data_IF_414919792693
#
_entry.id   IF_414919792693
#
_cell.length_a   1.000
_cell.length_b   1.000
_cell.length_c   1.000
_cell.angle_alpha   90.00
_cell.angle_beta   90.00
_cell.angle_gamma   90.00
#
_symmetry.space_group_name_H-M   'P 1'
#
loop_
_entity.id
_entity.type
_entity.pdbx_description
1 polymer ?
#
# COMPACT_ATOMS: atom_id res chain seq x y z
N UNK A 1 -5.98 -30.65 -9.47
CA UNK A 1 -4.80 -30.30 -8.07
C UNK A 1 -4.16 -29.25 -7.98
N UNK A 2 -4.26 -28.02 -8.98
CA UNK A 2 -4.02 -27.07 -8.61
C UNK A 2 -4.72 -25.83 -7.38
N UNK A 3 -6.14 -26.28 -7.40
CA UNK A 3 -6.87 -25.32 -6.60
C UNK A 3 -6.33 -25.65 -5.15
N UNK A 4 -6.13 -26.61 -4.27
CA UNK A 4 -5.18 -27.30 -3.30
C UNK A 4 -4.04 -26.81 -3.06
N UNK A 5 -3.33 -26.64 -3.73
CA UNK A 5 -1.87 -25.80 -3.72
C UNK A 5 -2.48 -23.89 -3.16
N UNK A 6 -3.41 -23.79 -3.99
CA UNK A 6 -3.14 -22.09 -3.39
C UNK A 6 -4.03 -22.22 -2.07
N UNK A 7 -4.98 -23.03 -1.82
CA UNK A 7 -5.85 -22.86 -0.46
C UNK A 7 -4.86 -23.26 0.62
N UNK A 8 -3.47 -23.66 0.57
CA UNK A 8 -2.36 -24.20 1.68
C UNK A 8 -1.50 -22.97 1.88
N UNK A 9 -1.26 -21.98 0.83
CA UNK A 9 -0.18 -21.02 0.44
C UNK A 9 -0.91 -20.06 1.15
N UNK A 10 -2.52 -19.65 1.26
CA UNK A 10 -3.03 -18.42 1.54
C UNK A 10 -3.27 -18.86 3.23
N UNK A 11 -3.63 -19.78 3.81
CA UNK A 11 -3.40 -20.11 5.05
C UNK A 11 -1.91 -20.11 5.84
N UNK A 12 -1.03 -20.27 5.30
CA UNK A 12 0.73 -20.20 6.09
C UNK A 12 0.53 -18.75 6.20
N UNK A 13 0.10 -18.23 4.65
CA UNK A 13 1.07 -16.73 4.79
C UNK A 13 0.02 -15.91 5.81
N UNK A 14 -1.53 -16.30 6.21
CA UNK A 14 -2.39 -15.20 7.26
C UNK A 14 -1.80 -15.65 8.43
N UNK A 15 -1.26 -16.68 8.76
CA UNK A 15 -0.31 -17.01 10.51
C UNK A 15 0.42 -15.97 10.48
N UNK A 16 1.32 -15.41 9.40
CA UNK A 16 2.79 -14.27 9.64
C UNK A 16 2.03 -13.15 9.31
N UNK A 17 0.71 -12.53 9.30
CA UNK A 17 0.90 -10.79 9.14
C UNK A 17 0.28 -11.02 10.76
N UNK A 18 0.66 -9.63 11.25
CA UNK A 18 0.08 -9.49 12.48
C UNK A 18 -1.59 -9.52 12.61
N UNK A 19 -2.16 -10.11 14.07
CA UNK A 19 -3.03 -10.56 14.46
C UNK A 19 -4.11 -8.60 13.54
N UNK A 20 -3.51 -7.77 13.89
CA UNK A 20 -4.22 -6.25 13.72
C UNK A 20 -4.76 -6.47 12.26
N UNK A 21 -3.92 -6.65 11.83
CA UNK A 21 -3.88 -6.93 10.11
C UNK A 21 -4.28 -7.80 9.43
N UNK A 22 -4.76 -8.81 9.99
CA UNK A 22 -5.15 -10.32 9.31
C UNK A 22 -6.72 -10.11 9.05
N UNK A 23 -7.69 -9.56 9.79
CA UNK A 23 -8.88 -9.57 9.46
C UNK A 23 -9.20 -8.27 8.03
N UNK A 24 -8.35 -6.60 8.29
CA UNK A 24 -8.72 -6.18 6.68
C UNK A 24 -8.37 -7.23 5.55
N UNK A 25 -7.06 -7.46 5.91
CA UNK A 25 -6.37 -8.29 4.61
C UNK A 25 -6.97 -9.31 4.46
N UNK A 26 -8.00 -10.18 5.04
CA UNK A 26 -8.86 -11.50 4.92
C UNK A 26 -10.01 -10.73 3.90
N UNK A 27 -10.54 -10.05 5.01
CA UNK A 27 -11.56 -9.06 3.80
C UNK A 27 -11.04 -8.72 2.69
N UNK A 28 -10.41 -7.83 2.41
CA UNK A 28 -9.62 -7.66 1.02
C UNK A 28 -9.79 -8.68 0.09
N UNK A 29 -9.09 -10.11 0.12
CA UNK A 29 -8.22 -11.02 0.08
C UNK A 29 -9.99 -11.80 -0.77
N UNK A 30 -10.77 -11.72 0.05
CA UNK A 30 -12.03 -12.28 -0.25
C UNK A 30 -13.17 -11.61 -1.20
N UNK A 31 -12.70 -10.13 -1.39
CA UNK A 31 -13.60 -9.38 -2.07
C UNK A 31 -14.66 -8.54 -1.19
N UNK A 32 -14.35 -8.75 0.02
CA UNK A 32 -15.49 -7.89 0.60
C UNK A 32 -14.63 -6.34 1.10
N UNK A 33 -14.78 -5.79 -0.65
CA UNK A 33 -13.71 -4.31 0.06
C UNK A 33 -14.84 -3.19 0.85
N UNK A 34 -15.74 -3.59 0.64
CA UNK A 34 -16.75 -2.22 1.71
C UNK A 34 -16.04 -2.79 3.27
N UNK A 35 -15.62 -3.90 3.52
CA UNK A 35 -15.62 -4.18 4.71
C UNK A 35 -14.28 -3.94 4.87
N UNK A 36 -13.04 -4.54 4.04
CA UNK A 36 -12.12 -3.94 4.15
C UNK A 36 -11.54 -2.48 4.08
N UNK A 37 -12.29 -1.95 3.76
CA UNK A 37 -11.99 -0.29 3.88
C UNK A 37 -12.27 0.19 5.48
N UNK A 38 -13.84 -0.50 6.25
CA UNK A 38 -14.15 0.21 7.24
C UNK A 38 -12.74 -0.52 8.22
N UNK A 39 -12.44 -1.19 7.98
CA UNK A 39 -11.42 -2.03 8.69
C UNK A 39 -10.01 -1.23 8.81
N UNK A 40 -10.10 -0.98 7.11
CA UNK A 40 -8.33 0.14 7.42
C UNK A 40 -8.99 1.41 8.31
N UNK A 41 -9.83 1.82 8.06
CA UNK A 41 -10.55 3.03 8.38
C UNK A 41 -9.98 3.08 10.05
N UNK A 42 -10.69 2.39 10.20
CA UNK A 42 -10.44 2.07 11.73
C UNK A 42 -9.25 1.74 12.31
N UNK A 43 -8.02 1.31 11.98
CA UNK A 43 -6.22 1.06 11.89
C UNK A 43 -5.75 2.65 11.76
N UNK A 44 -6.44 3.05 10.71
CA UNK A 44 -6.02 4.59 10.58
C UNK A 44 -6.16 5.67 11.88
N UNK A 45 -7.27 5.74 12.53
CA UNK A 45 -7.70 6.25 13.57
C UNK A 45 -7.16 5.89 14.83
N UNK A 46 -6.86 4.66 14.72
CA UNK A 46 -5.64 4.25 16.02
C UNK A 46 -4.10 4.32 15.50
N UNK A 47 -3.42 4.09 14.42
CA UNK A 47 -2.40 5.16 14.35
C UNK A 47 -2.12 6.35 14.39
N UNK A 48 -3.49 6.66 13.81
CA UNK A 48 -3.01 8.15 13.47
C UNK A 48 -3.22 8.83 15.27
N UNK A 49 -3.78 8.73 16.64
CA UNK A 49 -3.55 8.47 17.64
C UNK A 49 -2.39 8.86 18.38
N UNK A 50 -1.53 7.63 17.64
CA UNK A 50 0.11 7.19 17.85
C UNK A 50 0.85 7.95 17.23
N UNK A 51 0.72 8.94 16.50
CA UNK A 51 1.61 9.01 15.61
C UNK A 51 2.00 8.44 14.86
N UNK A 52 1.44 7.23 14.62
CA UNK A 52 2.49 6.26 13.83
C UNK A 52 2.75 6.26 12.19
N UNK A 53 4.07 5.47 12.04
CA UNK A 53 4.50 6.04 10.92
C UNK A 53 3.69 5.07 9.59
N UNK A 54 2.46 4.33 10.12
CA UNK A 54 2.10 3.54 8.85
C UNK A 54 1.15 4.29 8.70
N UNK A 55 0.56 5.37 9.31
CA UNK A 55 -0.67 5.79 9.02
C UNK A 55 -0.77 6.30 7.47
N UNK A 56 -0.01 6.71 6.78
CA UNK A 56 0.04 6.98 5.13
C UNK A 56 -0.71 5.45 4.26
N UNK A 57 0.05 4.15 4.99
CA UNK A 57 -0.23 3.09 4.22
C UNK A 57 -1.75 2.56 4.57
N UNK A 58 -2.54 2.68 5.54
CA UNK A 58 -3.56 2.65 6.52
C UNK A 58 -4.79 3.34 5.40
N UNK A 59 -4.29 4.36 4.98
CA UNK A 59 -5.07 5.58 4.51
C UNK A 59 -5.31 5.04 2.82
N UNK A 60 -4.17 4.81 2.29
CA UNK A 60 -4.44 4.19 0.94
C UNK A 60 -4.85 3.27 1.19
N UNK A 61 -4.81 2.05 1.61
CA UNK A 61 -5.25 0.82 1.69
C UNK A 61 -6.93 0.90 1.93
N UNK A 62 -7.01 1.96 3.03
CA UNK A 62 -8.68 2.37 2.89
C UNK A 62 -9.36 2.94 1.61
N UNK A 63 -8.67 3.48 1.01
CA UNK A 63 -8.98 4.33 -0.34
C UNK A 63 -9.30 3.42 -1.17
N UNK A 64 -8.17 2.49 -1.50
CA UNK A 64 -8.09 1.36 -2.65
C UNK A 64 -9.16 0.38 -1.88
N UNK A 65 -9.64 -0.21 -1.05
CA UNK A 65 -10.61 -0.90 -0.55
C UNK A 65 -12.06 -0.51 -1.40
N UNK A 66 -11.93 1.08 -1.03
CA UNK A 66 -13.40 2.11 -1.20
C UNK A 66 -13.54 1.68 -2.67
N UNK A 67 -12.50 2.39 -2.90
CA UNK A 67 -12.81 2.58 -4.75
C UNK A 67 -13.19 1.12 -4.98
N UNK A 68 -12.54 0.21 -4.70
CA UNK A 68 -12.86 -1.25 -5.14
C UNK A 68 -14.41 -1.76 -4.87
N UNK A 69 -15.26 -1.41 -3.56
CA UNK A 69 -16.36 -1.50 -3.34
C UNK A 69 -16.94 -0.81 -4.41
N UNK A 70 -16.34 0.30 -4.99
CA UNK A 70 -17.52 1.13 -5.99
C UNK A 70 -17.98 2.10 -4.99
N UNK A 71 -17.11 2.82 -4.25
CA UNK A 71 -17.44 3.78 -3.15
C UNK A 71 -16.83 4.57 -3.33
N UNK A 72 -16.41 5.26 -4.74
CA UNK A 72 -15.72 6.33 -5.13
C UNK A 72 -15.48 7.79 -4.15
N UNK A 73 -16.51 8.02 -3.99
CA UNK A 73 -16.37 9.30 -3.21
C UNK A 73 -16.04 9.19 -1.70
N UNK A 74 -16.04 7.88 -0.85
CA UNK A 74 -15.16 7.74 -0.06
C UNK A 74 -13.98 7.59 -0.27
N UNK A 75 -13.50 7.03 -1.24
CA UNK A 75 -12.15 6.53 -1.18
C UNK A 75 -11.29 7.41 -1.74
N UNK A 76 -11.73 7.76 -2.99
CA UNK A 76 -10.58 9.67 -3.11
C UNK A 76 -10.19 10.22 -1.94
N UNK A 77 -11.18 10.83 -1.03
CA UNK A 77 -10.09 11.64 0.20
C UNK A 77 -9.14 10.83 1.41
N UNK A 78 -9.27 9.40 1.22
CA UNK A 78 -8.62 8.32 1.77
C UNK A 78 -7.15 8.67 1.29
N UNK A 79 -7.54 8.07 -0.20
CA UNK A 79 -5.97 7.86 -1.09
C UNK A 79 -4.95 9.31 -0.82
N UNK A 80 -6.20 10.44 -1.18
CA UNK A 80 -5.58 12.05 -1.05
C UNK A 80 -4.98 12.03 -0.14
N UNK A 81 -5.48 12.07 1.46
CA UNK A 81 -4.52 12.17 2.43
C UNK A 81 -3.41 11.14 3.02
N UNK A 82 -3.42 9.80 2.63
CA UNK A 82 -2.22 9.02 2.24
C UNK A 82 -0.82 9.52 1.95
N UNK A 83 -1.39 10.13 0.23
CA UNK A 83 0.02 10.93 -0.21
C UNK A 83 0.09 12.24 0.26
N UNK A 84 -0.92 13.04 1.07
CA UNK A 84 -0.22 13.97 1.04
C UNK A 84 0.79 13.78 2.62
N UNK A 85 0.20 13.00 3.40
CA UNK A 85 0.81 12.67 4.74
C UNK A 85 2.52 11.76 3.91
N UNK A 86 2.84 11.18 2.90
CA UNK A 86 3.88 10.73 2.18
C UNK A 86 4.71 11.88 1.78
N UNK A 87 4.10 12.71 1.47
CA UNK A 87 4.56 14.11 1.07
C UNK A 87 5.04 15.42 2.22
N UNK A 88 4.32 15.13 3.19
CA UNK A 88 4.50 16.02 4.67
C UNK A 88 5.63 15.03 5.42
N UNK A 89 6.14 14.09 5.08
CA UNK A 89 7.02 13.00 5.57
C UNK A 89 8.44 13.40 4.71
N UNK A 90 8.36 13.72 3.31
CA UNK A 90 9.34 13.66 2.32
C UNK A 90 9.53 12.55 1.88
N UNK A 91 8.63 11.33 1.82
CA UNK A 91 8.84 10.17 1.34
C UNK A 91 8.32 9.87 -0.36
N UNK A 92 9.24 10.98 -0.82
CA UNK A 92 9.35 11.16 -2.24
C UNK A 92 9.38 10.03 -3.25
N UNK A 93 10.05 8.94 -2.69
CA UNK A 93 9.87 7.44 -3.68
C UNK A 93 8.59 6.61 -3.45
N UNK A 94 8.45 6.61 -2.26
CA UNK A 94 7.27 6.16 -1.85
C UNK A 94 5.77 7.07 -2.41
N UNK A 95 5.75 7.90 -1.98
CA UNK A 95 4.76 9.32 -2.47
C UNK A 95 4.42 8.61 -4.26
N UNK A 96 5.69 9.09 -4.94
CA UNK A 96 5.27 8.24 -6.66
C UNK A 96 4.65 6.97 -6.87
N UNK A 97 5.51 5.96 -6.21
CA UNK A 97 4.99 4.48 -6.09
C UNK A 97 3.59 4.23 -5.89
N UNK A 98 3.29 4.75 -4.57
CA UNK A 98 1.57 4.95 -4.54
C UNK A 98 0.64 5.72 -4.96
N UNK A 99 0.86 6.25 -5.37
CA UNK A 99 0.35 7.43 -6.85
C UNK A 99 0.27 6.96 -8.46
N UNK A 100 1.02 6.27 -8.32
CA UNK A 100 1.05 5.34 -9.99
C UNK A 100 0.13 4.47 -9.66
N UNK A 101 0.21 3.53 -9.02
CA UNK A 101 -0.77 2.18 -8.80
C UNK A 101 -1.97 3.18 -8.42
N UNK A 102 -2.38 4.35 -7.37
CA UNK A 102 -3.71 4.64 -7.34
C UNK A 102 -3.94 5.06 -8.82
N UNK A 103 -3.27 5.75 -9.82
CA UNK A 103 -3.30 5.76 -11.09
C UNK A 103 -3.85 4.63 -11.98
N UNK A 104 -3.28 3.78 -12.04
CA UNK A 104 -3.28 2.45 -12.86
C UNK A 104 -4.91 1.98 -12.32
N UNK A 105 -4.76 1.61 -11.32
CA UNK A 105 -6.45 1.41 -10.61
C UNK A 105 -7.48 2.06 -11.07
N UNK A 106 -7.35 3.39 -10.83
CA UNK A 106 -8.40 4.70 -11.11
C UNK A 106 -8.80 4.05 -12.89
N UNK A 107 -7.87 3.90 -13.53
CA UNK A 107 -8.11 3.90 -14.78
C UNK A 107 -8.38 3.18 -15.20
N UNK A 108 -8.50 1.52 -14.52
CA UNK A 108 -8.61 0.21 -15.00
C UNK A 108 -9.96 0.03 -15.23
N UNK A 109 -10.84 1.24 -13.70
CA UNK A 109 -11.86 1.49 -13.84
C UNK A 109 -13.07 2.40 -14.27
N UNK A 110 -12.25 2.79 -15.30
CA UNK A 110 -12.52 4.05 -15.73
C UNK A 110 -12.82 5.36 -15.23
N UNK A 111 -11.97 5.81 -13.99
CA UNK A 111 -12.12 6.36 -13.24
C UNK A 111 -10.89 7.56 -13.74
N UNK A 112 -10.88 8.20 -14.91
CA UNK A 112 -10.06 8.93 -15.27
C UNK A 112 -10.07 10.41 -15.16
N UNK A 113 -10.44 10.99 -14.69
CA UNK A 113 -10.85 12.49 -13.96
C UNK A 113 -10.31 12.47 -12.51
N UNK A 114 -10.43 10.97 -11.71
CA UNK A 114 -9.89 11.00 -10.46
C UNK A 114 -8.09 10.62 -10.65
N UNK A 115 -7.94 9.78 -11.40
CA UNK A 115 -6.97 9.11 -11.87
C UNK A 115 -6.02 10.39 -12.32
N UNK A 116 -6.17 11.90 -13.33
CA UNK A 116 -6.14 13.08 -14.02
C UNK A 116 -5.58 14.32 -12.70
N UNK A 117 -6.49 13.65 -11.86
CA UNK A 117 -6.28 14.88 -10.83
C UNK A 117 -5.37 14.56 -9.77
N UNK A 118 -5.07 13.05 -9.45
CA UNK A 118 -3.68 12.59 -8.78
C UNK A 118 -2.58 12.85 -9.54
N UNK A 119 -2.37 13.00 -10.70
CA UNK A 119 -1.25 12.64 -11.53
C UNK A 119 -0.97 14.44 -11.63
N UNK A 120 -1.66 15.45 -11.58
CA UNK A 120 -1.58 16.66 -11.66
C UNK A 120 -1.24 17.13 -10.46
N UNK A 121 -1.76 16.28 -8.96
CA UNK A 121 -1.09 16.87 -7.79
C UNK A 121 0.36 16.51 -7.44
N UNK A 122 0.72 14.55 -8.04
CA UNK A 122 2.29 14.54 -8.05
C UNK A 122 2.27 14.65 -8.98
N UNK A 123 2.75 15.83 -9.96
CA UNK A 123 3.68 16.52 -11.05
C UNK A 123 4.70 17.86 -10.02
N UNK A 124 2.85 18.49 -9.20
CA UNK A 124 3.06 19.55 -8.53
C UNK A 124 4.13 19.09 -7.49
N UNK A 125 4.06 17.92 -6.36
CA UNK A 125 5.31 17.64 -5.67
C UNK A 125 6.72 17.37 -6.03
N UNK A 126 6.63 17.06 -7.40
CA UNK A 126 8.05 16.55 -7.25
C UNK A 126 9.12 17.95 -7.78
N UNK A 127 9.90 17.38 -6.95
CA UNK A 127 11.08 18.66 -6.95
C UNK A 127 11.95 18.21 -8.03
N UNK A 128 13.08 19.00 -8.76
CA UNK A 128 13.57 18.77 -9.79
C UNK A 128 14.52 17.79 -9.60
N UNK A 129 14.92 17.06 -8.30
CA UNK A 129 15.98 16.52 -8.39
C UNK A 129 15.78 14.96 -7.99
N UNK A 130 14.67 14.32 -8.14
CA UNK A 130 14.65 12.80 -8.18
C UNK A 130 15.06 12.21 -9.78
N UNK A 131 16.18 11.68 -9.60
CA UNK A 131 16.73 11.21 -11.38
C UNK A 131 15.49 9.66 -10.96
N UNK A 132 14.87 10.07 -12.03
CA UNK A 132 14.36 8.27 -12.49
C UNK A 132 15.25 7.77 -13.54
N UNK A 133 15.65 6.60 -13.30
CA UNK A 133 16.06 5.71 -14.22
C UNK A 133 18.09 5.55 -13.93
N UNK A 134 18.40 4.58 -12.78
CA UNK A 134 19.27 3.93 -13.13
C UNK A 134 18.63 1.81 -12.79
N UNK A 135 18.90 1.59 -12.89
CA UNK A 135 18.96 -0.11 -13.34
C UNK A 135 19.89 -0.51 -12.15
N UNK A 136 19.61 -0.77 -10.99
CA UNK A 136 20.51 -1.04 -9.50
C UNK A 136 20.44 -2.53 -9.32
N UNK A 137 21.53 -2.81 -9.12
CA UNK A 137 21.60 -4.38 -8.54
C UNK A 137 21.06 -4.68 -7.12
N UNK A 138 19.61 -4.68 -7.09
CA UNK A 138 18.77 -4.76 -5.81
C UNK A 138 19.35 -5.81 -5.18
N UNK A 139 19.42 -5.82 -3.80
CA UNK A 139 20.14 -6.66 -2.64
C UNK A 139 19.30 -7.94 -2.48
N UNK A 140 19.50 -9.05 -1.84
CA UNK A 140 19.08 -10.19 -1.46
C UNK A 140 17.81 -9.63 -0.14
N UNK A 141 17.12 -9.78 -0.51
CA UNK A 141 16.28 -9.60 0.87
C UNK A 141 15.96 -10.69 1.80
N UNK A 142 15.94 -10.37 3.06
CA UNK A 142 15.37 -11.36 3.98
C UNK A 142 14.13 -12.32 3.65
N UNK A 143 13.98 -13.39 3.75
CA UNK A 143 12.52 -14.36 3.41
C UNK A 143 11.01 -13.45 3.99
N UNK A 144 11.09 -13.48 5.47
CA UNK A 144 10.29 -12.87 6.16
C UNK A 144 10.73 -11.31 6.58
N UNK A 145 10.01 -10.75 7.06
CA UNK A 145 10.12 -9.45 7.56
C UNK A 145 10.31 -9.27 9.42
N UNK A 146 11.16 -8.88 9.44
CA UNK A 146 12.23 -8.69 10.45
C UNK A 146 10.78 -8.19 11.79
N UNK A 147 10.23 -6.85 11.23
CA UNK A 147 9.30 -6.35 11.92
C UNK A 147 8.14 -7.25 12.56
N UNK A 148 7.20 -7.97 10.88
CA UNK A 148 5.74 -8.56 11.51
C UNK A 148 6.21 -9.91 11.36
N UNK A 149 7.19 -10.89 10.67
CA UNK A 149 6.94 -11.96 10.19
C UNK A 149 6.68 -12.54 9.17
N UNK A 150 5.94 -11.38 8.13
CA UNK A 150 5.11 -11.86 7.33
C UNK A 150 6.05 -12.24 6.08
N UNK A 151 5.85 -13.62 5.11
CA UNK A 151 7.18 -13.47 4.07
C UNK A 151 6.97 -12.41 3.41
N UNK A 152 8.50 -12.47 2.94
CA UNK A 152 8.64 -10.97 1.71
C UNK A 152 8.90 -11.32 0.41
N UNK A 153 7.82 -11.29 -0.21
CA UNK A 153 7.94 -11.93 -1.69
C UNK A 153 8.86 -10.81 -2.39
N UNK A 154 9.97 -10.88 -2.99
CA UNK A 154 10.94 -9.31 -3.81
C UNK A 154 10.03 -8.93 -5.25
N UNK A 155 8.60 -9.44 -5.77
CA UNK A 155 7.91 -8.93 -6.53
C UNK A 155 6.94 -7.97 -6.09
N UNK A 156 6.78 -8.37 -5.06
CA UNK A 156 5.41 -7.52 -4.33
C UNK A 156 5.81 -6.17 -3.16
N UNK A 157 7.37 -6.44 -2.82
CA UNK A 157 7.99 -5.02 -1.94
C UNK A 157 8.30 -3.89 -3.00
N UNK A 158 7.69 -2.84 -2.49
CA UNK A 158 8.04 -1.54 -2.52
C UNK A 158 9.99 -1.11 -2.04
N UNK A 159 10.38 -1.09 -3.49
CA UNK A 159 11.73 -0.59 -2.76
C UNK A 159 11.72 1.48 -2.68
N UNK A 160 12.25 1.54 -1.26
CA UNK A 160 12.13 3.09 -0.94
C UNK A 160 13.63 3.47 -1.00
N UNK A 161 14.72 2.70 -1.38
CA UNK A 161 15.82 3.16 -2.01
C UNK A 161 16.82 2.17 -2.68
N UNK A 162 17.92 2.07 -2.53
CA UNK A 162 18.98 1.34 -3.49
C UNK A 162 19.39 -0.55 -2.35
N UNK A 163 19.00 0.01 -1.51
CA UNK A 163 19.50 -1.30 -0.55
C UNK A 163 17.91 -1.48 0.45
N UNK A 164 16.88 -0.80 0.34
CA UNK A 164 15.95 -0.74 1.65
C UNK A 164 14.45 -0.94 0.53
N UNK A 165 14.00 -2.18 0.90
CA UNK A 165 12.28 -2.11 0.67
C UNK A 165 11.85 -2.31 1.63
N UNK A 166 9.95 -2.16 1.26
CA UNK A 166 9.33 -1.58 2.45
C UNK A 166 8.32 -2.89 2.53
N UNK A 167 8.41 -3.47 3.85
CA UNK A 167 7.42 -4.26 3.97
C UNK A 167 6.06 -4.70 3.57
N UNK A 168 4.80 -5.21 2.18
CA UNK A 168 3.80 -4.88 2.00
C UNK A 168 2.50 -5.12 3.13
N UNK A 169 3.08 -5.75 4.12
CA UNK A 169 1.77 -6.36 5.15
C UNK A 169 2.22 -5.03 6.34
N UNK A 170 3.16 -4.56 6.46
CA UNK A 170 3.75 -3.71 7.50
C UNK A 170 4.22 -2.28 7.83
N UNK A 171 4.45 -2.01 6.55
CA UNK A 171 4.85 -0.90 5.88
C UNK A 171 7.00 -0.61 6.83
N UNK A 172 7.06 -1.68 7.13
CA UNK A 172 8.25 -1.65 7.97
C UNK A 172 9.79 -1.84 6.82
N UNK A 173 10.34 -1.01 7.01
CA UNK A 173 12.03 -1.15 6.33
C UNK A 173 12.52 -2.21 6.19
N UNK A 174 12.77 -3.36 5.02
CA UNK A 174 13.25 -4.66 4.99
C UNK A 174 14.66 -4.23 4.06
N UNK A 175 15.73 -4.78 4.89
CA UNK A 175 17.27 -4.54 4.32
C UNK A 175 17.61 -6.07 4.06
#
# INVERSE_FOLDING_TARGET
>A
MRRIFRRHIRKTLAQEVPPILQEPIFAFDKGEYGRAGELFEKLVETAFARGGPRAPLFYLKAGQARILAGQTALGMPSVRRGLELLAEREQFQRLQNAGERAIAELNERGLGNEASEIKTWLRAQRTSETPLDKPDPRPTLPTHCPSCGAAVLPDEVEWLDESTAECAYCGSPIR
#
